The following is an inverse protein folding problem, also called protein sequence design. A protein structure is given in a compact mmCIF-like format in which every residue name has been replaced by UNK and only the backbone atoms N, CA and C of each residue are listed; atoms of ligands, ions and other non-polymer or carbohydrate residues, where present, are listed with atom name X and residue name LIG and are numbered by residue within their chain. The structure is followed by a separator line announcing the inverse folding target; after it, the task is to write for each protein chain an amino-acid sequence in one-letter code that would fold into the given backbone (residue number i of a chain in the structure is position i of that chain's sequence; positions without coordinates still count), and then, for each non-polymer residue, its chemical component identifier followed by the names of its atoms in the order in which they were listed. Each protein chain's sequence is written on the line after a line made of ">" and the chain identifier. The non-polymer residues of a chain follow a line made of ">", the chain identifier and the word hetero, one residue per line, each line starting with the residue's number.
data_IF_314818805421
#
_entry.id   IF_314818805421
#
_cell.length_a   1.000
_cell.length_b   1.000
_cell.length_c   1.000
_cell.angle_alpha   90.00
_cell.angle_beta   90.00
_cell.angle_gamma   90.00
#
_symmetry.space_group_name_H-M   'P 1'
#
loop_
_entity.id
_entity.type
_entity.pdbx_description
1 polymer ?
#
# COMPACT_ATOMS: atom_id res chain seq x y z
N UNK A 1 -16.10 5.30 -4.21
CA UNK A 1 -15.60 4.30 -3.75
C UNK A 1 -14.15 3.83 -3.61
N UNK A 2 -13.12 4.02 -3.00
CA UNK A 2 -11.77 3.44 -2.53
C UNK A 2 -11.22 2.47 -2.83
N UNK A 3 -9.96 2.15 -3.23
CA UNK A 3 -9.79 1.06 -3.78
C UNK A 3 -8.82 0.04 -2.53
N UNK A 4 -8.73 -0.75 -2.51
CA UNK A 4 -8.64 -2.11 -1.28
C UNK A 4 -7.40 -2.93 -1.86
N UNK A 5 -5.96 -2.86 -1.21
CA UNK A 5 -5.38 -4.11 -2.02
C UNK A 5 -5.20 -4.86 -1.11
N UNK A 6 -5.31 -6.52 -1.80
CA UNK A 6 -5.39 -8.13 -0.99
C UNK A 6 -4.67 -8.25 -0.69
N UNK A 7 -3.26 -7.61 -1.38
CA UNK A 7 -1.61 -8.09 -1.36
C UNK A 7 -0.74 -6.84 -1.89
N UNK A 8 0.40 -6.72 -1.70
CA UNK A 8 1.19 -5.64 -2.33
C UNK A 8 2.89 -6.19 -1.61
N UNK A 9 3.51 -6.20 -3.02
CA UNK A 9 5.21 -6.77 -2.78
C UNK A 9 5.76 -5.60 -3.18
N UNK A 10 6.95 -5.75 -3.07
CA UNK A 10 8.15 -4.80 -3.38
C UNK A 10 8.44 -4.78 -4.91
N UNK A 11 8.39 -6.00 -5.26
CA UNK A 11 8.27 -6.70 -6.90
C UNK A 11 7.87 -5.85 -7.74
N UNK A 12 6.60 -5.32 -7.31
CA UNK A 12 5.19 -4.96 -8.20
C UNK A 12 5.31 -3.60 -8.06
N UNK A 13 6.48 -2.73 -7.98
CA UNK A 13 6.87 -1.59 -8.07
C UNK A 13 7.86 -1.61 -8.85
N UNK A 14 7.74 -0.87 -9.88
CA UNK A 14 8.88 -0.75 -10.85
C UNK A 14 9.70 0.70 -10.68
N UNK A 15 10.45 0.87 -11.85
CA UNK A 15 11.13 2.07 -12.13
C UNK A 15 10.77 2.31 -13.09
N UNK A 16 10.35 3.86 -13.73
CA UNK A 16 10.37 4.33 -14.66
C UNK A 16 10.75 5.58 -14.98
N UNK A 17 11.99 6.33 -16.25
CA UNK A 17 12.32 7.21 -16.09
C UNK A 17 13.14 7.63 -15.27
N UNK A 18 13.80 6.53 -14.82
CA UNK A 18 14.66 6.53 -13.10
C UNK A 18 14.42 7.14 -12.51
N UNK A 19 13.30 7.93 -11.84
CA UNK A 19 12.81 8.33 -10.90
C UNK A 19 11.40 8.43 -10.82
N UNK A 20 10.43 7.90 -11.40
CA UNK A 20 9.17 7.21 -10.63
C UNK A 20 8.88 5.99 -11.03
N UNK A 21 8.81 6.18 -9.29
CA UNK A 21 8.05 5.03 -8.90
C UNK A 21 6.44 4.24 -9.45
N UNK A 22 5.91 3.11 -10.13
CA UNK A 22 4.78 2.69 -10.55
C UNK A 22 4.71 1.77 -10.19
N UNK A 23 3.14 1.05 -9.64
CA UNK A 23 2.95 -0.29 -9.06
C UNK A 23 2.44 -0.73 -10.88
N UNK A 24 3.21 -2.15 -10.96
CA UNK A 24 2.80 -3.17 -12.07
C UNK A 24 1.92 -3.63 -12.08
N UNK A 25 1.67 -4.26 -10.80
CA UNK A 25 0.67 -5.07 -10.74
C UNK A 25 -0.74 -4.83 -9.89
N UNK A 26 -1.71 -4.90 -10.77
CA UNK A 26 -2.85 -4.43 -10.01
C UNK A 26 -4.19 -5.36 -10.00
N UNK A 27 -3.86 -6.65 -9.64
CA UNK A 27 -4.49 -8.06 -10.22
C UNK A 27 -5.21 -8.04 -8.70
N UNK A 28 -4.23 -7.81 -7.66
CA UNK A 28 -4.69 -8.01 -6.22
C UNK A 28 -5.37 -6.31 -5.73
N UNK A 29 -6.18 -5.90 -6.41
CA UNK A 29 -7.17 -4.75 -6.05
C UNK A 29 -8.73 -5.44 -6.15
N UNK A 30 -9.23 -4.65 -4.75
CA UNK A 30 -10.27 -4.82 -4.98
C UNK A 30 -11.34 -3.09 -4.94
N UNK A 31 -11.65 -2.79 -5.58
CA UNK A 31 -12.87 -2.02 -5.85
C UNK A 31 -14.02 -1.50 -5.05
N UNK A 32 -13.71 -0.82 -4.15
CA UNK A 32 -15.33 -0.29 -3.73
C UNK A 32 -15.14 -0.29 -1.78
N UNK A 33 -15.76 0.09 -0.98
CA UNK A 33 -15.81 0.53 0.24
C UNK A 33 -16.53 -0.79 1.02
N UNK A 34 -16.09 -1.13 1.47
CA UNK A 34 -16.96 -1.98 2.58
C UNK A 34 -18.28 -1.92 3.17
N UNK A 35 -19.59 -2.14 2.93
CA UNK A 35 -20.78 -2.08 3.50
C UNK A 35 -21.40 -2.01 4.59
N UNK A 36 -21.47 -1.10 5.44
CA UNK A 36 -22.03 -1.00 6.87
C UNK A 36 -23.23 -0.62 7.57
N UNK A 37 -23.48 -0.06 8.45
CA UNK A 37 -24.95 -0.01 9.28
C UNK A 37 -24.61 1.10 10.47
N UNK A 38 -23.03 0.27 10.91
CA UNK A 38 -22.28 0.78 12.26
C UNK A 38 -21.52 1.25 12.06
N UNK A 39 -20.31 1.71 13.30
CA UNK A 39 -19.74 1.87 13.05
C UNK A 39 -18.63 0.55 13.42
N UNK A 40 -18.80 -0.22 14.11
CA UNK A 40 -18.62 -1.88 14.61
C UNK A 40 -18.28 -2.24 13.60
N UNK A 41 -18.88 -2.32 12.70
CA UNK A 41 -18.83 -3.28 11.20
C UNK A 41 -17.22 -2.41 10.86
N UNK A 42 -16.67 -1.69 11.36
CA UNK A 42 -15.87 -1.02 10.39
C UNK A 42 -14.25 -1.04 10.96
N UNK A 43 -14.47 -1.83 12.21
CA UNK A 43 -13.25 -1.29 13.28
C UNK A 43 -12.28 -2.45 12.90
N UNK A 44 -11.33 -2.30 13.44
CA UNK A 44 -9.63 -3.39 12.85
C UNK A 44 -9.38 -3.30 14.07
N UNK A 45 -8.86 -5.01 14.49
CA UNK A 45 -8.04 -5.04 15.41
C UNK A 45 -7.03 -4.21 16.14
N UNK A 46 -6.88 -3.76 17.05
CA UNK A 46 -6.31 -2.96 17.51
C UNK A 46 -5.57 -1.34 16.64
N UNK A 47 -6.55 -1.00 15.89
CA UNK A 47 -6.25 0.18 15.30
C UNK A 47 -7.98 0.83 14.78
N UNK A 48 -7.83 1.17 15.88
CA UNK A 48 -9.89 1.67 15.53
C UNK A 48 -9.78 3.40 15.64
N UNK A 49 -8.55 4.29 15.14
CA UNK A 49 -8.73 5.45 15.49
C UNK A 49 -9.49 6.63 14.45
N UNK A 50 -9.30 5.49 13.32
CA UNK A 50 -10.09 6.98 11.94
C UNK A 50 -10.73 6.05 11.12
N UNK A 51 -11.25 5.24 11.45
CA UNK A 51 -12.84 4.49 10.82
C UNK A 51 -14.05 4.20 11.28
N UNK A 52 -14.79 5.18 10.02
CA UNK A 52 -16.30 5.06 10.71
C UNK A 52 -17.46 4.68 9.73
N UNK A 53 -18.94 4.07 9.92
CA UNK A 53 -20.06 3.77 9.08
C UNK A 53 -20.67 5.12 8.42
N UNK A 54 -20.05 5.45 6.80
CA UNK A 54 -20.86 6.93 6.62
C UNK A 54 -21.81 6.66 5.77
N UNK A 55 -22.80 6.96 4.94
CA UNK A 55 -23.52 6.83 4.40
C UNK A 55 -23.91 5.37 3.74
N UNK A 56 -23.77 4.74 4.61
CA UNK A 56 -23.54 2.88 4.72
C UNK A 56 -22.55 1.90 4.31
N UNK A 57 -21.49 3.06 4.00
CA UNK A 57 -19.81 2.82 3.85
C UNK A 57 -19.18 2.95 5.07
N UNK A 58 -17.58 2.23 4.57
CA UNK A 58 -16.66 2.13 5.90
C UNK A 58 -15.82 2.95 5.22
N UNK A 59 -15.80 4.19 6.06
CA UNK A 59 -14.96 5.37 5.63
C UNK A 59 -13.66 5.32 6.07
N UNK A 60 -12.53 5.28 5.37
CA UNK A 60 -11.13 4.63 5.96
C UNK A 60 -10.32 3.31 6.50
N UNK A 61 -11.32 2.62 5.98
CA UNK A 61 -10.83 0.99 6.40
C UNK A 61 -10.20 1.14 5.34
N UNK A 62 -9.98 1.51 4.02
CA UNK A 62 -9.28 0.58 2.94
C UNK A 62 -8.19 1.49 2.80
N UNK A 63 -7.87 2.55 3.38
CA UNK A 63 -6.51 3.40 3.84
C UNK A 63 -5.78 2.77 4.69
N UNK A 64 -6.65 2.43 6.17
CA UNK A 64 -5.68 1.52 7.26
C UNK A 64 -5.12 0.52 6.80
N UNK A 65 -6.03 -0.36 5.79
CA UNK A 65 -5.49 -1.40 5.35
C UNK A 65 -4.35 -1.53 4.54
N UNK A 66 -4.49 -0.69 3.79
CA UNK A 66 -3.31 -0.51 2.88
C UNK A 66 -2.41 0.08 2.88
N UNK A 67 -2.45 1.16 4.34
CA UNK A 67 -1.25 1.29 4.87
C UNK A 67 -0.64 0.08 5.43
N UNK A 68 -1.24 -0.32 6.11
CA UNK A 68 -0.62 -1.72 6.83
C UNK A 68 -0.07 -2.24 6.19
N UNK A 69 -0.48 -2.98 4.76
CA UNK A 69 0.40 -3.74 4.29
C UNK A 69 1.47 -3.03 3.43
N UNK A 70 1.31 -1.93 3.02
CA UNK A 70 2.47 -1.38 2.19
C UNK A 70 3.88 -1.20 3.26
N UNK A 71 3.24 -0.79 4.69
CA UNK A 71 4.38 -0.66 5.70
C UNK A 71 5.10 -2.31 5.65
N UNK A 72 4.30 -3.15 5.86
CA UNK A 72 4.78 -4.57 6.02
C UNK A 72 5.57 -5.13 5.00
N UNK A 73 5.28 -5.10 3.71
CA UNK A 73 5.49 -5.65 3.11
C UNK A 73 6.67 -5.00 1.67
N UNK A 74 6.52 -3.25 2.00
CA UNK A 74 7.19 -2.63 1.10
C UNK A 74 8.24 -1.79 2.39
N UNK A 75 7.74 -1.02 3.21
CA UNK A 75 8.49 0.44 4.24
C UNK A 75 9.75 -0.80 4.88
N UNK A 76 8.76 -2.04 5.45
CA UNK A 76 9.86 -2.46 6.64
C UNK A 76 10.69 -3.38 6.13
N UNK A 77 11.03 -4.28 4.51
CA UNK A 77 12.03 -4.52 4.15
C UNK A 77 12.73 -3.49 3.85
N UNK A 78 12.47 -2.38 3.37
CA UNK A 78 13.59 -1.18 2.65
C UNK A 78 14.33 -0.59 3.87
N UNK A 79 14.05 -0.66 4.63
CA UNK A 79 14.19 0.16 5.99
C UNK A 79 15.60 -1.11 6.53
N UNK A 80 15.06 -2.13 6.56
CA UNK A 80 15.67 -3.35 7.09
C UNK A 80 17.13 -3.81 6.37
N UNK A 81 16.66 -3.77 5.03
CA UNK A 81 17.80 -4.26 4.46
C UNK A 81 18.04 -2.93 3.30
N UNK A 82 18.93 -1.85 3.78
CA UNK A 82 19.28 -0.80 3.04
C UNK A 82 20.24 -1.50 1.68
N UNK A 83 20.05 -0.83 0.43
CA UNK A 83 21.07 -1.51 -0.43
C UNK A 83 22.40 -1.14 0.02
N UNK A 84 23.24 -2.26 -0.30
CA UNK A 84 24.61 -1.82 -0.05
C UNK A 84 24.96 -1.18 -1.25
N UNK A 85 26.57 -0.43 -0.48
CA UNK A 85 27.41 0.13 -1.88
C UNK A 85 27.51 -0.38 -3.00
N UNK A 86 27.47 -1.37 -3.42
CA UNK A 86 27.00 -2.09 -5.02
C UNK A 86 25.62 -1.84 -5.17
N UNK A 87 24.77 -2.00 -4.63
CA UNK A 87 23.42 -1.78 -5.24
C UNK A 87 23.26 -0.41 -5.19
N UNK A 88 23.70 0.69 -4.71
CA UNK A 88 23.07 1.82 -4.98
C UNK A 88 23.83 2.09 -6.32
N UNK A 89 24.93 2.03 -6.54
CA UNK A 89 25.48 1.65 -8.09
C UNK A 89 24.55 1.74 -9.14
N UNK A 90 24.06 0.47 -8.90
CA UNK A 90 22.99 -0.23 -9.88
C UNK A 90 21.70 0.59 -10.05
N UNK A 91 20.86 0.74 -8.78
CA UNK A 91 19.88 2.02 -9.17
C UNK A 91 20.32 3.27 -9.60
N UNK A 92 21.80 4.23 -9.50
CA UNK A 92 22.39 5.02 -10.32
C UNK A 92 22.33 5.33 -11.95
N UNK A 93 22.48 3.56 -12.27
CA UNK A 93 22.35 3.46 -13.62
C UNK A 93 20.86 3.70 -14.52
N UNK A 94 20.23 2.81 -13.50
CA UNK A 94 19.13 2.77 -14.19
C UNK A 94 18.48 4.30 -13.96
N UNK A 95 18.57 4.86 -13.49
CA UNK A 95 18.67 6.86 -13.29
C UNK A 95 19.07 7.18 -14.61
N UNK A 96 19.41 6.72 -15.56
CA UNK A 96 20.86 7.65 -16.37
C UNK A 96 20.44 7.28 -17.69
N UNK A 97 18.53 6.58 -17.66
CA UNK A 97 18.50 5.62 -18.90
C UNK A 97 16.82 6.11 -19.45
#
# INVERSE_FOLDING_TARGET
>A
GSLRFTKMNLRDFVHVQGTIVKLADLDDLEVGDKPCSEDSHCEVPYKNKDTYCKNGFCEGLNHLINFNIALKEVLQPLLQNPPGPDEQTVVTRLSNV
#
